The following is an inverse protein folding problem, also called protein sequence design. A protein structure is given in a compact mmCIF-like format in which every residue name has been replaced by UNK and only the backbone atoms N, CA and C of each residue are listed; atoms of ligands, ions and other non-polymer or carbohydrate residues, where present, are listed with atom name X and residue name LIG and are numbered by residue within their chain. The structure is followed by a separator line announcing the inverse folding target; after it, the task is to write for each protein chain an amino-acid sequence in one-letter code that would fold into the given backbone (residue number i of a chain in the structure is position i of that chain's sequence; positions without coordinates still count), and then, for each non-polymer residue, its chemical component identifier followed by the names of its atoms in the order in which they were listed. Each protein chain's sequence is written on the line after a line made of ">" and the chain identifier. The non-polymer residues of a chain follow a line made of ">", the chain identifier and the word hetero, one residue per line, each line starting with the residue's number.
data_IF_000713496806
#
_entry.id   IF_000713496806
#
_cell.length_a   1.000
_cell.length_b   1.000
_cell.length_c   1.000
_cell.angle_alpha   90.00
_cell.angle_beta   90.00
_cell.angle_gamma   90.00
#
_symmetry.space_group_name_H-M   'P 1'
#
loop_
_entity.id
_entity.type
_entity.pdbx_description
1 polymer ?
#
# COMPACT_ATOMS: atom_id res chain seq x y z
N UNK A 1 29.52 18.55 -22.82
CA UNK A 1 28.36 18.01 -23.06
C UNK A 1 28.32 16.37 -22.50
N UNK A 2 27.46 15.99 -21.54
CA UNK A 2 26.27 15.13 -21.24
C UNK A 2 25.78 15.11 -20.01
N UNK A 3 24.61 16.09 -20.09
CA UNK A 3 23.73 15.94 -18.84
C UNK A 3 22.73 14.30 -18.64
N UNK A 4 23.08 13.49 -18.12
CA UNK A 4 21.98 12.57 -18.28
C UNK A 4 20.86 13.16 -16.81
N UNK A 5 19.69 13.70 -18.00
CA UNK A 5 18.30 13.96 -16.85
C UNK A 5 18.23 12.33 -16.19
N UNK A 6 18.06 11.83 -15.19
CA UNK A 6 16.74 11.33 -14.66
C UNK A 6 15.33 11.45 -14.63
N UNK A 7 15.09 10.96 -15.41
CA UNK A 7 13.73 10.72 -15.77
C UNK A 7 12.89 10.19 -14.40
N UNK A 8 12.33 11.15 -13.54
CA UNK A 8 11.52 10.54 -12.52
C UNK A 8 9.98 9.98 -13.13
N UNK A 9 10.02 8.98 -13.72
CA UNK A 9 9.04 7.99 -13.80
C UNK A 9 7.62 7.99 -12.74
N UNK A 10 7.55 9.02 -12.80
CA UNK A 10 5.91 9.26 -12.32
C UNK A 10 4.95 8.53 -12.67
N UNK A 11 5.25 6.72 -12.35
CA UNK A 11 3.86 5.93 -13.10
C UNK A 11 2.22 6.64 -12.45
N UNK A 12 1.87 6.32 -13.94
CA UNK A 12 0.25 6.91 -14.21
C UNK A 12 -0.25 5.70 -13.73
N UNK A 13 -0.87 6.05 -12.32
CA UNK A 13 -1.82 4.65 -11.33
C UNK A 13 -3.06 5.07 -12.53
N UNK A 14 -3.66 4.05 -12.33
CA UNK A 14 -4.88 4.00 -13.31
C UNK A 14 -5.65 3.66 -12.32
N UNK A 15 -5.54 2.49 -11.11
CA UNK A 15 -6.77 1.91 -10.74
C UNK A 15 -6.02 1.31 -9.30
N UNK A 16 -6.69 0.96 -8.30
CA UNK A 16 -6.30 0.22 -6.99
C UNK A 16 -6.07 -1.24 -7.60
N UNK A 17 -5.01 -1.79 -6.76
CA UNK A 17 -4.11 -3.37 -7.82
C UNK A 17 -4.64 -3.96 -6.35
N UNK A 18 -5.15 -4.03 -5.64
CA UNK A 18 -5.85 -4.77 -4.49
C UNK A 18 -6.16 -3.93 -3.13
N UNK A 19 -7.59 -4.63 -2.66
CA UNK A 19 -8.03 -4.11 -1.59
C UNK A 19 -8.68 -5.36 -0.85
N UNK A 20 -8.00 -5.10 0.62
CA UNK A 20 -8.76 -6.20 1.41
C UNK A 20 -9.16 -5.82 2.52
N UNK A 21 -10.37 -6.47 3.34
CA UNK A 21 -11.05 -5.83 4.47
C UNK A 21 -10.90 -7.01 5.12
N UNK A 22 -10.84 -6.75 6.50
CA UNK A 22 -11.25 -7.68 7.52
C UNK A 22 -11.67 -7.00 8.64
N UNK A 23 -13.12 -7.23 8.97
CA UNK A 23 -14.56 -7.07 9.58
C UNK A 23 -14.43 -7.59 11.47
N UNK A 24 -14.82 -7.08 11.99
CA UNK A 24 -15.46 -8.41 13.52
C UNK A 24 -16.90 -8.54 12.62
N UNK A 25 -17.37 -8.00 11.81
CA UNK A 25 -18.59 -8.53 11.57
C UNK A 25 -18.79 -9.48 10.35
N UNK A 26 -17.53 -10.51 10.44
CA UNK A 26 -17.16 -11.70 9.53
C UNK A 26 -16.41 -11.78 8.55
N UNK A 27 -16.27 -10.58 7.88
CA UNK A 27 -14.97 -10.46 7.13
C UNK A 27 -13.48 -10.97 7.20
N UNK A 28 -12.89 -11.75 6.74
CA UNK A 28 -11.68 -11.99 6.54
C UNK A 28 -10.90 -12.35 5.51
N UNK A 29 -10.11 -11.35 5.22
CA UNK A 29 -8.87 -10.66 4.25
C UNK A 29 -9.91 -10.96 3.04
N UNK A 30 -11.20 -10.25 2.51
CA UNK A 30 -11.96 -10.09 1.56
C UNK A 30 -11.65 -9.30 0.77
N UNK A 31 -11.54 -10.07 -0.44
CA UNK A 31 -11.09 -9.04 -1.80
C UNK A 31 -12.52 -7.77 -1.97
N UNK A 32 -11.90 -7.10 -2.19
CA UNK A 32 -12.66 -5.59 -2.48
C UNK A 32 -12.93 -5.13 -3.78
N UNK A 33 -13.71 -5.21 -4.61
CA UNK A 33 -13.62 -4.01 -6.11
C UNK A 33 -12.80 -3.34 -5.69
N UNK A 34 -11.93 -3.36 -6.81
CA UNK A 34 -10.89 -2.01 -7.20
C UNK A 34 -11.27 -1.11 -7.83
N UNK A 35 -10.54 -0.04 -7.51
CA UNK A 35 -10.84 1.68 -7.72
C UNK A 35 -10.78 2.28 -8.58
N UNK A 36 -10.97 3.24 -9.40
CA UNK A 36 -10.16 3.91 -10.27
C UNK A 36 -9.57 5.15 -10.05
N UNK A 37 -8.22 5.78 -10.25
CA UNK A 37 -7.86 6.78 -9.77
C UNK A 37 -8.88 7.93 -10.05
N UNK A 38 -8.76 9.26 -9.66
CA UNK A 38 -9.66 10.13 -10.51
C UNK A 38 -8.79 11.50 -10.43
N UNK A 39 -8.27 11.81 -11.53
CA UNK A 39 -7.54 13.65 -11.24
C UNK A 39 -7.62 14.36 -10.44
N UNK A 40 -7.22 15.13 -9.70
CA UNK A 40 -7.92 16.14 -9.31
C UNK A 40 -7.39 16.68 -7.86
N UNK A 41 -7.62 17.21 -7.40
CA UNK A 41 -7.77 17.55 -5.87
C UNK A 41 -8.85 16.73 -4.78
N UNK A 42 -8.60 15.94 -4.27
CA UNK A 42 -9.29 15.36 -3.19
C UNK A 42 -9.81 16.24 -1.65
N UNK A 43 -11.05 15.92 -1.44
CA UNK A 43 -11.83 16.92 -0.21
C UNK A 43 -12.12 15.87 0.97
N UNK A 44 -12.63 16.31 1.97
CA UNK A 44 -12.70 15.66 3.27
C UNK A 44 -11.70 14.93 4.39
N UNK A 45 -11.70 13.79 4.30
CA UNK A 45 -10.78 12.90 5.62
C UNK A 45 -9.46 12.67 4.33
N UNK A 46 -8.76 13.27 3.97
CA UNK A 46 -7.71 13.05 2.79
C UNK A 46 -6.49 12.31 3.41
N UNK A 47 -5.87 11.18 2.81
CA UNK A 47 -5.03 10.43 3.23
C UNK A 47 -3.42 10.93 2.19
N UNK A 48 -2.60 11.60 2.60
CA UNK A 48 -1.39 11.98 1.63
C UNK A 48 -0.39 10.83 1.60
N UNK A 49 0.16 10.56 1.12
CA UNK A 49 1.40 9.56 0.97
C UNK A 49 2.57 10.26 0.38
N UNK A 50 3.66 10.50 0.81
CA UNK A 50 4.80 11.93 0.79
C UNK A 50 6.17 10.43 0.68
N UNK A 51 6.06 9.90 -0.11
CA UNK A 51 7.43 8.99 -0.67
C UNK A 51 9.05 9.44 -0.02
N UNK A 52 9.37 10.40 -0.76
CA UNK A 52 10.53 11.47 -0.10
C UNK A 52 10.45 11.53 1.52
N UNK A 53 9.88 11.14 2.52
CA UNK A 53 9.84 11.02 3.64
C UNK A 53 10.15 9.52 4.04
N UNK A 54 11.24 9.29 3.94
CA UNK A 54 11.52 7.48 4.45
C UNK A 54 11.68 7.69 6.04
N UNK A 55 11.32 6.54 6.62
CA UNK A 55 11.48 5.96 7.34
C UNK A 55 12.17 4.72 7.75
N UNK A 56 11.93 3.93 8.68
CA UNK A 56 12.34 2.95 8.79
C UNK A 56 12.38 1.90 7.84
N UNK A 57 13.59 1.07 7.68
CA UNK A 57 12.95 -0.49 6.92
C UNK A 57 12.39 -1.16 7.18
N UNK A 58 11.69 -2.22 7.18
CA UNK A 58 10.71 -3.66 6.95
C UNK A 58 11.65 -4.51 6.77
N UNK A 59 12.15 -5.21 7.69
CA UNK A 59 12.74 -7.00 7.34
C UNK A 59 11.81 -7.65 7.20
N UNK A 60 10.64 -7.95 8.11
CA UNK A 60 9.59 -8.39 7.91
C UNK A 60 8.50 -8.56 8.95
N UNK A 61 7.46 -9.54 8.69
CA UNK A 61 6.87 -9.61 9.53
C UNK A 61 6.34 -11.03 9.92
N UNK A 62 6.35 -11.50 11.35
CA UNK A 62 5.93 -13.41 11.36
C UNK A 62 5.82 -13.25 12.60
N UNK A 63 5.25 -14.59 12.64
CA UNK A 63 4.47 -15.67 14.02
C UNK A 63 5.74 -16.17 14.73
N UNK A 64 5.96 -15.87 16.27
CA UNK A 64 6.57 -17.17 17.06
C UNK A 64 6.24 -18.65 16.64
N UNK A 65 7.37 -19.45 16.12
CA UNK A 65 7.11 -21.12 16.21
C UNK A 65 7.28 -21.76 17.74
N UNK A 66 6.38 -22.32 18.77
CA UNK A 66 6.32 -22.47 19.83
C UNK A 66 5.96 -23.61 19.79
N UNK A 67 6.63 -24.89 20.93
CA UNK A 67 6.67 -25.84 21.02
C UNK A 67 4.71 -26.50 20.85
N UNK A 68 3.71 -25.22 21.69
CA UNK A 68 2.73 -25.46 21.35
C UNK A 68 1.88 -25.23 20.37
N UNK A 69 2.46 -25.21 19.33
CA UNK A 69 1.74 -24.30 18.11
C UNK A 69 1.91 -25.42 17.09
N UNK A 70 2.94 -26.39 17.34
CA UNK A 70 4.02 -27.31 16.72
C UNK A 70 3.09 -28.71 17.12
N UNK A 71 2.70 -29.11 18.34
CA UNK A 71 1.98 -30.76 18.79
C UNK A 71 0.33 -29.93 18.20
#
# INVERSE_FOLDING_TARGET
>A
MSSCASENQTSKLAATSEILLTSESGDKMAPQENVPFRDGTAEGVVIRIQPEIVKQTIDGIGTSFTESSAF
#
